data_IF_383266301312
#
_entry.id   IF_383266301312
#
_cell.length_a   1.000
_cell.length_b   1.000
_cell.length_c   1.000
_cell.angle_alpha   90.00
_cell.angle_beta   90.00
_cell.angle_gamma   90.00
#
_symmetry.space_group_name_H-M   'P 1'
#
loop_
_entity.id
_entity.type
_entity.pdbx_description
1 polymer ?
#
# COMPACT_ATOMS: atom_id res chain seq x y z
N UNK A 1 0.44 20.84 -7.69
CA UNK A 1 1.52 20.52 -7.16
C UNK A 1 2.02 19.45 -6.80
N UNK A 2 3.27 18.82 -7.92
CA UNK A 2 3.51 17.59 -7.20
C UNK A 2 4.47 17.13 -5.97
N UNK A 3 3.96 16.28 -6.11
CA UNK A 3 4.22 15.54 -4.40
C UNK A 3 6.11 15.43 -4.32
N UNK A 4 6.67 15.82 -5.09
CA UNK A 4 8.10 15.28 -5.00
C UNK A 4 8.98 15.86 -6.18
N UNK A 5 10.12 15.84 -6.28
CA UNK A 5 11.07 15.80 -7.36
C UNK A 5 12.33 15.12 -7.51
N UNK A 6 13.37 15.81 -8.37
CA UNK A 6 14.11 15.03 -8.79
C UNK A 6 15.27 14.86 -7.22
N UNK A 7 15.43 15.66 -6.35
CA UNK A 7 15.91 15.70 -5.26
C UNK A 7 15.43 14.58 -4.30
N UNK A 8 14.04 13.82 -4.54
CA UNK A 8 13.94 12.38 -4.01
C UNK A 8 13.74 11.56 -4.76
N UNK A 9 14.87 10.54 -4.62
CA UNK A 9 14.85 9.20 -5.24
C UNK A 9 13.57 8.30 -5.44
N UNK A 10 12.66 8.83 -4.18
CA UNK A 10 11.27 7.93 -4.19
C UNK A 10 10.44 8.67 -4.87
N UNK A 11 10.28 10.24 -5.46
CA UNK A 11 9.68 10.48 -6.48
C UNK A 11 9.96 9.59 -8.25
N UNK A 12 10.91 8.62 -8.20
CA UNK A 12 10.70 7.91 -9.18
C UNK A 12 9.47 6.71 -9.41
N UNK A 13 9.27 6.46 -8.16
CA UNK A 13 7.82 5.78 -7.81
C UNK A 13 6.74 6.77 -7.65
N UNK A 14 6.47 7.83 -7.61
CA UNK A 14 5.00 8.40 -7.77
C UNK A 14 4.42 7.89 -8.80
N UNK A 15 4.16 7.64 -9.78
CA UNK A 15 3.56 6.97 -10.90
C UNK A 15 2.97 6.00 -9.83
N UNK A 16 3.41 5.08 -9.68
CA UNK A 16 3.29 3.66 -8.99
C UNK A 16 2.41 4.25 -7.15
N UNK A 17 2.74 5.09 -6.71
CA UNK A 17 2.51 5.24 -4.88
C UNK A 17 1.06 6.35 -5.17
N UNK A 18 0.52 7.10 -6.47
CA UNK A 18 0.07 7.81 -6.57
C UNK A 18 -1.21 7.77 -7.45
N UNK A 19 -0.99 6.27 -7.82
CA UNK A 19 -1.97 5.71 -9.22
C UNK A 19 -3.01 5.95 -8.55
N UNK A 20 -4.56 6.37 -9.18
CA UNK A 20 -5.46 6.79 -9.04
C UNK A 20 -6.08 5.03 -8.70
N UNK A 21 -5.96 4.21 -9.47
CA UNK A 21 -6.20 2.63 -9.55
C UNK A 21 -6.09 2.10 -8.59
N UNK A 22 -5.01 1.84 -7.90
CA UNK A 22 -3.84 1.37 -7.15
C UNK A 22 -4.96 1.69 -5.90
N UNK A 23 -4.45 3.32 -5.46
CA UNK A 23 -5.56 3.63 -4.33
C UNK A 23 -6.85 3.46 -4.19
N UNK A 24 -7.57 3.00 -5.40
CA UNK A 24 -9.15 2.92 -5.36
C UNK A 24 -9.46 1.32 -5.51
N UNK A 25 -8.62 0.96 -5.42
CA UNK A 25 -9.10 -0.69 -5.72
C UNK A 25 -8.48 -1.10 -3.99
N UNK A 26 -7.62 -0.50 -3.26
CA UNK A 26 -7.27 -0.40 -2.06
C UNK A 26 -8.52 -0.19 -1.21
N UNK A 27 -8.77 0.72 -1.58
CA UNK A 27 -10.03 1.47 -0.91
C UNK A 27 -11.09 0.58 -0.96
N UNK A 28 -11.41 -0.08 -2.29
CA UNK A 28 -12.53 -0.73 -2.56
C UNK A 28 -12.01 -2.31 -1.62
N UNK A 29 -10.99 -2.59 -1.73
CA UNK A 29 -11.18 -4.23 -1.40
C UNK A 29 -11.09 -3.88 0.43
N UNK A 30 -11.06 -3.08 0.90
CA UNK A 30 -11.04 -2.86 2.96
C UNK A 30 -12.58 -2.93 2.63
N UNK A 31 -13.26 -2.38 2.42
CA UNK A 31 -14.94 -2.29 2.11
C UNK A 31 -15.36 -3.82 1.73
N UNK A 32 -14.72 -4.46 0.78
CA UNK A 32 -15.26 -5.96 0.69
C UNK A 32 -14.78 -6.93 1.50
N UNK A 33 -13.80 -6.60 2.35
CA UNK A 33 -13.00 -7.53 3.55
C UNK A 33 -12.94 -6.54 4.61
N UNK A 34 -14.27 -5.96 4.69
CA UNK A 34 -13.73 -5.08 6.60
C UNK A 34 -12.71 -6.24 7.59
N UNK A 35 -12.36 -5.53 8.69
CA UNK A 35 -11.41 -5.67 9.67
C UNK A 35 -12.60 -6.18 10.54
N UNK A 36 -13.25 -5.26 10.76
CA UNK A 36 -15.05 -5.42 11.67
C UNK A 36 -15.74 -6.10 11.46
N UNK A 37 -15.75 -6.95 10.15
CA UNK A 37 -16.57 -8.14 9.61
C UNK A 37 -16.57 -9.10 10.83
N UNK A 38 -18.09 -9.16 11.38
CA UNK A 38 -18.70 -10.17 11.98
C UNK A 38 -19.84 -10.77 11.41
N UNK A 39 -19.49 -12.19 10.93
CA UNK A 39 -20.35 -13.69 10.20
C UNK A 39 -21.54 -13.36 11.54
N UNK A 40 -21.67 -13.59 12.65
CA UNK A 40 -22.73 -13.47 13.10
C UNK A 40 -24.08 -12.63 13.18
N UNK A 41 -23.53 -11.10 12.73
CA UNK A 41 -24.36 -10.00 13.03
C UNK A 41 -25.05 -9.97 11.28
N UNK A 42 -24.08 -10.38 10.54
CA UNK A 42 -24.60 -9.58 8.71
C UNK A 42 -24.80 -11.51 8.00
N UNK A 43 -24.81 -12.68 9.09
CA UNK A 43 -25.29 -14.03 8.26
C UNK A 43 -24.46 -14.48 7.32
N UNK A 44 -23.55 -13.40 6.51
CA UNK A 44 -22.42 -14.16 6.20
C UNK A 44 -21.04 -14.66 6.29
N UNK A 45 -20.62 -15.53 6.30
CA UNK A 45 -18.97 -15.67 6.45
C UNK A 45 -18.29 -15.01 4.99
N UNK A 46 -17.32 -14.29 5.16
CA UNK A 46 -15.98 -14.35 4.40
C UNK A 46 -15.01 -15.04 4.13
N UNK A 47 -15.25 -16.10 3.01
CA UNK A 47 -14.21 -16.72 2.68
C UNK A 47 -12.60 -16.99 2.96
N UNK A 48 -12.18 -17.62 3.67
CA UNK A 48 -10.33 -17.39 3.92
C UNK A 48 -9.91 -15.69 4.08
N UNK A 49 -10.92 -14.85 4.30
CA UNK A 49 -10.74 -13.07 4.67
C UNK A 49 -9.46 -13.11 5.00
N UNK A 50 -8.79 -13.78 6.10
CA UNK A 50 -7.30 -13.60 6.77
C UNK A 50 -6.07 -14.29 5.40
N UNK A 51 -6.18 -15.21 4.60
CA UNK A 51 -5.62 -15.79 4.29
C UNK A 51 -6.10 -14.91 3.16
N UNK A 52 -6.85 -14.33 2.20
CA UNK A 52 -6.77 -13.48 1.39
C UNK A 52 -6.10 -11.49 1.86
N UNK A 53 -6.12 -11.89 2.79
CA UNK A 53 -5.40 -10.43 3.57
C UNK A 53 -4.41 -10.56 3.15
N UNK A 54 -3.56 -11.90 4.22
CA UNK A 54 -2.07 -11.65 3.60
C UNK A 54 -1.19 -11.97 1.81
N UNK A 55 -2.26 -12.62 1.16
CA UNK A 55 -2.14 -12.56 -0.25
C UNK A 55 -2.13 -11.46 -0.81
N UNK A 56 -3.46 -10.84 -0.57
CA UNK A 56 -3.22 -9.18 -1.18
C UNK A 56 -2.27 -8.36 -0.59
N UNK A 57 -1.96 -8.21 0.45
CA UNK A 57 -0.59 -7.18 0.53
C UNK A 57 0.89 -7.61 0.24
N UNK A 58 0.84 -9.14 0.65
CA UNK A 58 1.94 -9.55 0.13
C UNK A 58 2.37 -9.43 -1.29
N UNK A 59 1.32 -9.31 -2.59
CA UNK A 59 1.02 -8.81 -4.03
C UNK A 59 1.52 -7.57 -4.11
N UNK A 60 0.76 -6.57 -3.46
CA UNK A 60 1.47 -4.90 -3.13
C UNK A 60 2.06 -4.95 -3.38
N UNK A 61 3.06 -5.53 -1.77
CA UNK A 61 4.93 -5.43 -1.45
C UNK A 61 5.14 -5.65 -2.85
N UNK A 62 5.30 -7.31 -3.33
CA UNK A 62 6.07 -7.70 -4.49
C UNK A 62 6.07 -6.94 -5.57
N UNK A 63 4.80 -6.12 -5.75
CA UNK A 63 4.34 -5.26 -7.74
C UNK A 63 5.32 -3.96 -6.75
N UNK A 64 5.34 -3.58 -5.73
CA UNK A 64 6.32 -2.68 -5.23
C UNK A 64 7.80 -2.52 -6.02
N UNK A 65 8.20 -4.10 -5.18
CA UNK A 65 9.26 -4.28 -5.19
C UNK A 65 9.84 -4.23 -6.97
N UNK A 66 9.20 -4.81 -7.56
CA UNK A 66 9.15 -5.11 -9.23
C UNK A 66 9.49 -3.33 -9.91
N UNK A 67 8.42 -1.86 -9.05
CA UNK A 67 8.84 -0.85 -9.79
C UNK A 67 9.94 -0.42 -9.27
N UNK A 68 10.35 -0.87 -7.77
CA UNK A 68 11.77 -0.57 -7.13
C UNK A 68 12.66 -0.90 -7.88
N UNK A 69 12.75 -2.06 -9.08
CA UNK A 69 14.08 -2.84 -9.41
C UNK A 69 13.62 -1.77 -10.78
N UNK A 70 12.67 -1.80 -11.45
CA UNK A 70 12.53 -1.62 -12.29
C UNK A 70 13.14 0.18 -12.47
N UNK A 71 12.93 0.96 -11.58
CA UNK A 71 13.71 2.34 -10.90
C UNK A 71 15.06 2.33 -10.79
N UNK A 72 15.69 1.07 -11.02
CA UNK A 72 17.15 0.54 -10.39
C UNK A 72 17.54 1.22 -8.55
N UNK A 73 16.10 1.00 -8.34
CA UNK A 73 16.35 0.75 -6.69
C UNK A 73 16.41 -0.37 -6.08
N UNK A 74 17.11 -0.11 -4.86
CA UNK A 74 16.82 -1.63 -4.00
C UNK A 74 15.60 -2.06 -3.43
N UNK A 75 15.37 -3.26 -3.36
CA UNK A 75 13.68 -3.70 -2.44
C UNK A 75 13.44 -3.14 -1.71
N UNK A 76 12.45 -2.85 -0.64
CA UNK A 76 12.04 -2.09 0.21
C UNK A 76 12.80 -2.96 1.11
N UNK A 77 12.98 -2.35 2.48
CA UNK A 77 13.38 -3.19 3.49
C UNK A 77 12.72 -3.20 4.54
N UNK A 78 12.11 -4.44 5.46
CA UNK A 78 11.08 -4.43 6.11
C UNK A 78 11.61 -3.23 7.41
N UNK A 79 10.30 -2.83 8.26
CA UNK A 79 10.30 -2.11 9.49
C UNK A 79 10.11 -2.73 10.99
N UNK A 80 11.63 -3.92 11.48
CA UNK A 80 11.07 -4.36 12.57
C UNK A 80 11.35 -3.60 13.59
N UNK A 81 12.51 -2.21 13.71
CA UNK A 81 12.76 -1.64 14.69
C UNK A 81 12.16 -0.46 14.87
N UNK A 82 11.02 -0.47 16.03
CA UNK A 82 10.02 0.89 16.51
C UNK A 82 10.57 2.24 16.54
N UNK A 83 12.13 2.20 17.14
CA UNK A 83 13.12 3.25 17.91
C UNK A 83 13.26 3.67 16.00
N UNK A 84 13.35 3.16 15.11
CA UNK A 84 14.32 3.92 13.88
C UNK A 84 13.12 5.24 13.29
N UNK A 85 14.10 5.84 12.85
CA UNK A 85 12.94 7.07 12.05
C UNK A 85 12.32 6.86 10.95
N UNK A 86 11.34 7.88 10.69
CA UNK A 86 10.74 7.35 9.49
C UNK A 86 10.91 8.24 8.21
N UNK A 87 10.89 7.54 7.03
CA UNK A 87 11.06 8.57 5.64
C UNK A 87 10.29 9.70 5.52
N UNK A 88 10.14 10.57 5.75
CA UNK A 88 9.56 11.96 5.19
C UNK A 88 7.96 11.64 3.85
N UNK A 89 7.35 12.10 4.17
CA UNK A 89 6.46 12.33 2.96
C UNK A 89 5.42 13.56 3.07
N UNK A 90 5.30 14.43 1.87
CA UNK A 90 4.65 15.47 1.87
C UNK A 90 3.35 15.13 0.65
N UNK A 91 2.20 15.07 1.27
CA UNK A 91 1.10 14.43 0.17
C UNK A 91 0.79 15.22 -0.81
N UNK A 92 0.22 16.37 -0.30
CA UNK A 92 0.02 18.06 -1.01
C UNK A 92 -1.95 17.98 -1.21
N UNK A 93 -2.08 17.14 -0.32
CA UNK A 93 -3.98 16.81 -0.89
C UNK A 93 -4.50 17.89 0.53
N UNK A 94 -5.39 18.81 -0.11
CA UNK A 94 -6.74 19.63 0.42
C UNK A 94 -7.62 18.76 1.02
N UNK A 95 -8.49 19.19 2.10
CA UNK A 95 -9.41 18.93 2.31
C UNK A 95 -11.02 19.73 1.71
#
# INVERSE_FOLDING_TARGET
>A
EATGNILDPEHNLAYYREDVGINAHHWQWQLVYPSTWIAAVTGIAKDRKGEIFYYMHHQMCARFDLDRLSNGMPRMMPFPNFHEGFEGYSAHLSS
#
